data_IF_581998656504
#
_entry.id   IF_581998656504
#
_cell.length_a   1.000
_cell.length_b   1.000
_cell.length_c   1.000
_cell.angle_alpha   90.00
_cell.angle_beta   90.00
_cell.angle_gamma   90.00
#
_symmetry.space_group_name_H-M   'P 1'
#
loop_
_entity.id
_entity.type
_entity.pdbx_description
1 polymer ?
#
# COMPACT_ATOMS: atom_id res chain seq x y z
N UNK A 1 14.79 55.27 -42.18
CA UNK A 1 15.11 54.56 -40.76
C UNK A 1 14.57 53.79 -40.43
N UNK A 2 15.38 52.28 -40.47
CA UNK A 2 14.44 51.63 -40.22
C UNK A 2 15.30 50.62 -38.92
N UNK A 3 14.43 50.81 -37.61
CA UNK A 3 14.64 50.25 -36.78
C UNK A 3 14.29 48.97 -36.55
N UNK A 4 14.90 48.10 -36.36
CA UNK A 4 14.79 46.51 -36.33
C UNK A 4 15.48 46.55 -34.61
N UNK A 5 14.19 45.50 -34.59
CA UNK A 5 14.15 45.26 -32.59
C UNK A 5 14.37 44.03 -32.65
N UNK A 6 15.37 43.37 -32.34
CA UNK A 6 15.87 42.01 -31.90
C UNK A 6 15.13 41.64 -30.70
N UNK A 7 13.89 41.08 -30.57
CA UNK A 7 13.53 39.97 -29.45
C UNK A 7 14.42 38.95 -29.14
N UNK A 8 15.08 39.10 -28.15
CA UNK A 8 15.59 38.26 -27.39
C UNK A 8 15.20 37.15 -26.86
N UNK A 9 14.56 35.80 -27.51
CA UNK A 9 13.85 34.96 -26.21
C UNK A 9 15.17 34.33 -25.81
N UNK A 10 15.09 34.59 -24.28
CA UNK A 10 15.76 33.37 -23.69
C UNK A 10 14.87 32.34 -22.95
N UNK A 11 15.25 31.32 -23.81
CA UNK A 11 14.66 30.18 -23.19
C UNK A 11 15.38 29.46 -21.45
N UNK A 12 14.70 29.50 -20.94
CA UNK A 12 15.15 28.99 -19.45
C UNK A 12 14.66 27.74 -19.43
N UNK A 13 16.24 27.20 -19.66
CA UNK A 13 16.06 25.24 -19.19
C UNK A 13 16.33 25.40 -18.31
N UNK A 14 14.74 24.86 -17.67
CA UNK A 14 14.35 23.99 -16.18
C UNK A 14 15.34 22.70 -16.20
N UNK A 15 16.51 23.10 -15.44
CA UNK A 15 16.92 21.54 -15.19
C UNK A 15 16.03 20.62 -14.05
N UNK A 16 15.54 19.92 -15.09
CA UNK A 16 14.35 19.07 -13.73
C UNK A 16 16.07 17.77 -12.93
N UNK A 17 15.52 18.49 -11.81
CA UNK A 17 16.86 17.47 -10.92
C UNK A 17 15.82 16.50 -10.98
N UNK A 18 16.64 15.19 -11.34
CA UNK A 18 15.75 13.50 -11.18
C UNK A 18 16.40 13.18 -10.14
N UNK A 19 15.55 13.54 -8.57
CA UNK A 19 16.09 12.74 -7.15
C UNK A 19 15.86 10.83 -7.93
N UNK A 20 17.46 10.64 -7.78
CA UNK A 20 18.06 9.09 -7.47
C UNK A 20 17.13 8.83 -6.63
N UNK A 21 15.98 8.27 -6.52
CA UNK A 21 15.78 7.29 -5.26
C UNK A 21 17.21 6.10 -4.78
N UNK A 22 17.32 5.92 -3.58
CA UNK A 22 18.36 5.15 -2.95
C UNK A 22 17.70 3.89 -2.58
N UNK A 23 18.02 2.87 -2.40
CA UNK A 23 17.88 2.15 -1.39
C UNK A 23 18.30 2.29 -0.38
N UNK A 24 17.75 2.04 0.75
CA UNK A 24 17.90 2.19 1.82
C UNK A 24 17.77 0.68 3.05
N UNK A 25 18.27 0.44 4.12
CA UNK A 25 17.41 -0.11 5.39
C UNK A 25 15.81 -0.52 5.56
N UNK A 26 15.23 -1.41 5.44
CA UNK A 26 14.41 -1.26 5.17
C UNK A 26 13.68 -1.04 6.77
N UNK A 27 13.93 -0.88 7.85
CA UNK A 27 13.98 -0.28 9.22
C UNK A 27 13.92 1.40 8.77
N UNK A 28 14.75 1.86 7.93
CA UNK A 28 14.98 3.25 7.87
C UNK A 28 14.02 4.12 7.42
N UNK A 29 13.01 3.34 6.54
CA UNK A 29 12.21 3.86 6.12
C UNK A 29 11.17 4.54 6.79
N UNK A 30 10.81 5.97 6.56
CA UNK A 30 9.99 6.57 7.59
C UNK A 30 8.63 6.95 6.55
N UNK A 31 7.75 6.34 7.40
CA UNK A 31 5.91 6.44 6.31
C UNK A 31 5.64 8.01 6.56
N UNK A 32 5.01 8.14 5.47
CA UNK A 32 4.01 9.51 5.28
C UNK A 32 2.78 9.15 6.62
N UNK A 33 3.39 10.52 7.18
CA UNK A 33 1.52 10.57 7.84
C UNK A 33 0.08 10.80 7.15
N UNK A 34 -0.95 9.68 7.80
CA UNK A 34 -1.86 10.10 7.03
C UNK A 34 -2.59 11.15 7.28
N UNK A 35 -2.93 11.96 5.84
CA UNK A 35 -3.31 13.21 5.94
C UNK A 35 -4.81 13.12 6.22
N UNK A 36 -5.32 14.88 6.45
CA UNK A 36 -6.87 14.36 6.29
C UNK A 36 -7.38 14.68 5.22
N UNK A 37 -8.78 13.49 5.14
CA UNK A 37 -9.21 13.38 3.66
C UNK A 37 -10.13 14.31 2.94
N UNK A 38 -9.48 15.11 2.12
CA UNK A 38 -10.33 16.43 1.76
C UNK A 38 -11.63 15.85 0.56
N UNK A 39 -11.04 14.63 -0.60
CA UNK A 39 -12.05 14.28 -1.68
C UNK A 39 -12.49 13.21 -1.29
N UNK A 40 -13.89 12.65 -1.66
CA UNK A 40 -14.54 11.94 -1.73
C UNK A 40 -14.24 10.28 -1.80
N UNK A 41 -13.58 10.23 -2.15
CA UNK A 41 -12.09 8.94 -2.87
C UNK A 41 -11.00 9.10 -1.27
N UNK A 42 -10.65 10.09 -0.77
CA UNK A 42 -9.65 9.77 0.49
C UNK A 42 -10.88 9.51 1.79
N UNK A 43 -12.18 10.49 1.73
CA UNK A 43 -13.24 9.75 2.90
C UNK A 43 -13.97 8.82 3.06
N UNK A 44 -13.86 7.76 1.34
CA UNK A 44 -14.28 6.48 1.27
C UNK A 44 -12.49 5.68 2.11
N UNK A 45 -11.80 6.38 1.80
CA UNK A 45 -11.27 5.18 1.57
C UNK A 45 -10.65 4.92 3.25
N UNK A 46 -10.47 6.42 4.02
CA UNK A 46 -10.95 6.32 5.23
C UNK A 46 -11.99 5.35 5.85
N UNK A 47 -12.98 5.75 5.77
CA UNK A 47 -13.92 4.77 6.12
C UNK A 47 -14.18 3.53 6.42
N UNK A 48 -13.66 3.05 4.89
CA UNK A 48 -13.74 1.52 4.89
C UNK A 48 -12.05 0.89 4.86
N UNK A 49 -11.46 1.40 5.55
CA UNK A 49 -9.89 1.11 5.44
C UNK A 49 -9.86 -0.09 6.41
N UNK A 50 -9.40 -1.59 6.13
CA UNK A 50 -9.24 -2.60 6.88
C UNK A 50 -8.29 -2.67 8.24
N UNK A 51 -8.77 -3.09 8.98
CA UNK A 51 -7.90 -4.02 10.04
C UNK A 51 -6.72 -4.77 9.18
N UNK A 52 -5.64 -5.01 9.91
CA UNK A 52 -4.74 -5.83 9.07
C UNK A 52 -4.33 -7.02 10.94
N UNK A 53 -4.21 -7.79 11.07
CA UNK A 53 -4.14 -8.85 11.71
C UNK A 53 -2.91 -9.35 11.08
N UNK A 54 -1.72 -9.62 12.05
CA UNK A 54 -0.40 -10.60 11.82
C UNK A 54 -0.39 -11.62 12.79
N UNK A 55 -0.57 -12.82 12.19
CA UNK A 55 -0.44 -13.95 12.48
C UNK A 55 0.28 -15.05 12.81
N UNK A 56 1.35 -14.45 11.73
CA UNK A 56 3.07 -14.86 11.67
C UNK A 56 3.43 -14.12 10.77
N UNK A 57 5.00 -14.22 10.16
CA UNK A 57 5.76 -13.70 9.74
C UNK A 57 6.40 -12.25 10.04
N UNK A 58 6.12 -11.32 9.24
CA UNK A 58 7.12 -9.92 9.25
C UNK A 58 5.53 -9.64 9.48
N UNK A 59 5.80 -8.05 9.91
CA UNK A 59 5.01 -7.12 10.01
C UNK A 59 4.71 -5.98 8.62
N UNK A 60 4.20 -5.58 8.64
CA UNK A 60 3.97 -4.24 7.31
C UNK A 60 4.76 -2.90 7.86
N UNK A 61 5.53 -2.28 6.59
CA UNK A 61 6.82 -1.78 6.74
C UNK A 61 6.17 -0.18 5.80
N UNK A 62 7.03 0.76 5.96
CA UNK A 62 7.11 1.40 4.47
C UNK A 62 7.75 1.13 3.70
N UNK A 63 7.26 1.11 2.29
CA UNK A 63 8.31 0.67 1.46
C UNK A 63 9.04 1.83 0.54
N UNK A 64 8.18 2.77 0.80
CA UNK A 64 8.70 4.37 0.55
C UNK A 64 8.93 5.63 1.26
N UNK A 65 9.69 6.47 1.00
CA UNK A 65 9.72 7.56 1.94
C UNK A 65 9.09 9.07 1.33
N UNK A 66 9.10 10.20 1.49
CA UNK A 66 8.87 11.32 1.07
C UNK A 66 9.83 11.65 -0.09
N UNK A 67 10.99 11.80 -0.08
CA UNK A 67 12.16 12.26 -1.09
C UNK A 67 12.13 10.80 -1.93
N UNK A 68 11.75 9.67 -2.03
CA UNK A 68 11.74 8.26 -2.79
C UNK A 68 12.74 7.22 -2.58
N UNK A 69 12.97 7.47 -1.45
CA UNK A 69 13.80 6.28 -1.03
C UNK A 69 13.01 5.06 -0.73
N UNK A 70 13.66 3.95 -0.94
CA UNK A 70 12.73 2.66 -0.49
C UNK A 70 13.75 1.79 0.42
N UNK A 71 12.90 0.64 0.70
CA UNK A 71 13.21 -0.25 1.76
C UNK A 71 14.24 -1.18 1.29
N UNK A 72 14.98 -1.85 1.35
CA UNK A 72 15.65 -2.48 0.12
C UNK A 72 15.43 -4.18 0.46
N UNK A 73 14.16 -4.52 1.87
CA UNK A 73 13.75 -5.67 2.30
C UNK A 73 14.96 -6.41 3.06
N UNK A 74 14.32 -7.93 2.95
CA UNK A 74 15.32 -8.76 3.86
C UNK A 74 15.43 -9.94 3.42
N UNK A 75 16.47 -10.76 3.42
CA UNK A 75 16.87 -11.82 2.90
C UNK A 75 16.43 -12.74 3.86
N UNK A 76 15.56 -13.89 2.60
CA UNK A 76 14.87 -15.33 3.40
C UNK A 76 16.35 -16.06 4.61
N UNK A 77 16.26 -15.39 5.23
CA UNK A 77 17.83 -16.05 6.36
C UNK A 77 16.66 -16.05 8.09
N UNK A 78 17.09 -16.83 8.98
CA UNK A 78 16.73 -16.66 10.46
C UNK A 78 15.64 -17.47 10.36
N UNK A 79 14.08 -17.11 11.03
CA UNK A 79 13.13 -17.59 11.54
C UNK A 79 12.24 -16.46 10.53
N UNK A 80 11.01 -16.81 10.58
CA UNK A 80 10.00 -16.02 9.97
C UNK A 80 9.79 -14.22 9.93
N UNK A 81 9.71 -14.50 10.92
CA UNK A 81 9.65 -12.60 11.69
C UNK A 81 10.57 -12.07 12.06
N UNK A 82 12.11 -12.61 11.80
CA UNK A 82 13.41 -11.98 12.31
C UNK A 82 13.94 -11.16 11.98
N UNK A 83 14.09 -9.83 12.21
CA UNK A 83 14.25 -8.65 11.81
C UNK A 83 13.72 -7.82 11.15
N UNK A 84 12.16 -8.18 11.12
CA UNK A 84 10.60 -7.24 11.12
C UNK A 84 9.63 -7.72 11.70
N UNK A 85 9.91 -7.56 13.18
CA UNK A 85 8.41 -7.41 13.72
C UNK A 85 8.29 -5.80 14.31
N UNK A 86 8.27 -4.94 13.15
CA UNK A 86 7.75 -3.44 13.08
C UNK A 86 8.71 -2.75 12.94
N UNK A 87 8.93 -1.34 12.48
CA UNK A 87 9.80 -0.13 11.90
C UNK A 87 9.47 0.26 13.73
N UNK A 88 10.70 1.36 13.81
CA UNK A 88 10.77 2.33 14.95
C UNK A 88 10.39 3.30 14.53
N UNK A 89 9.75 3.20 12.81
CA UNK A 89 9.21 4.75 12.56
C UNK A 89 7.96 4.60 12.23
N UNK A 90 7.35 3.19 12.45
CA UNK A 90 5.87 2.58 11.85
C UNK A 90 5.97 2.41 11.04
N UNK A 91 4.26 1.65 10.47
CA UNK A 91 4.01 1.18 9.33
C UNK A 91 3.07 2.11 8.30
N UNK A 92 2.66 1.28 6.96
CA UNK A 92 2.28 2.49 6.28
C UNK A 92 1.26 1.63 5.41
N UNK A 93 0.32 1.67 5.27
CA UNK A 93 -0.59 1.60 4.15
C UNK A 93 -1.36 1.90 2.70
N UNK A 94 -0.82 1.73 1.59
CA UNK A 94 -1.17 2.38 0.25
C UNK A 94 -2.22 2.40 -0.29
N UNK A 95 -3.33 3.48 -0.46
CA UNK A 95 -4.50 3.50 -0.96
C UNK A 95 -4.60 4.17 -2.40
N UNK A 96 -5.31 3.10 -3.14
CA UNK A 96 -5.70 4.00 -4.72
C UNK A 96 -7.09 3.24 -4.89
N UNK A 97 -8.03 4.51 -5.50
CA UNK A 97 -9.61 3.99 -5.90
C UNK A 97 -10.00 4.31 -7.20
N UNK A 98 -11.22 4.03 -7.69
CA UNK A 98 -11.99 4.64 -8.61
C UNK A 98 -13.00 3.65 -8.95
N UNK A 99 -13.52 4.50 -9.96
CA UNK A 99 -14.92 3.41 -10.58
C UNK A 99 -14.52 2.23 -11.28
N UNK A 100 -14.99 0.90 -11.40
CA UNK A 100 -14.76 0.35 -12.36
C UNK A 100 -15.96 -0.41 -12.58
N UNK A 101 -16.82 0.02 -14.08
CA UNK A 101 -18.33 -0.19 -13.87
C UNK A 101 -18.57 0.27 -13.35
N UNK A 102 -19.86 -0.23 -12.83
CA UNK A 102 -20.73 0.21 -11.64
C UNK A 102 -20.56 0.41 -10.36
N UNK A 103 -19.36 0.17 -9.83
CA UNK A 103 -18.82 0.08 -8.85
C UNK A 103 -17.65 1.03 -8.52
N UNK A 104 -17.21 1.35 -7.04
CA UNK A 104 -16.39 1.65 -6.81
C UNK A 104 -15.30 1.09 -6.33
N UNK A 105 -13.87 0.54 -6.61
CA UNK A 105 -13.15 -0.02 -6.19
C UNK A 105 -12.11 0.47 -5.01
N UNK A 106 -11.93 0.23 -3.89
CA UNK A 106 -11.01 0.95 -2.81
C UNK A 106 -10.05 -0.19 -2.60
N UNK A 107 -8.56 -0.04 -3.36
CA UNK A 107 -7.34 -0.77 -3.05
C UNK A 107 -6.13 0.05 -1.83
N UNK A 108 -6.21 -1.63 -1.02
CA UNK A 108 -5.56 -1.49 0.32
C UNK A 108 -3.85 -2.12 0.05
N UNK A 109 -2.38 -1.66 -0.14
CA UNK A 109 -1.69 -2.50 0.21
C UNK A 109 -0.50 -2.27 0.83
N UNK A 110 -0.19 -3.32 1.29
CA UNK A 110 0.75 -3.36 2.33
C UNK A 110 2.08 -4.13 1.88
N UNK A 111 3.23 -3.50 1.77
CA UNK A 111 4.56 -4.00 2.18
C UNK A 111 5.41 -4.94 3.55
N UNK A 112 5.76 -5.99 3.00
CA UNK A 112 6.62 -6.50 4.02
C UNK A 112 8.00 -6.81 3.41
N UNK A 113 9.05 -6.57 4.31
CA UNK A 113 10.38 -6.65 3.69
C UNK A 113 10.31 -8.09 3.21
N UNK A 114 10.06 -9.01 3.92
CA UNK A 114 10.02 -10.80 2.79
C UNK A 114 9.20 -11.17 3.46
N UNK A 115 8.62 -12.19 2.29
CA UNK A 115 7.69 -13.43 2.62
C UNK A 115 8.75 -14.70 2.65
N UNK A 116 8.42 -15.20 3.99
CA UNK A 116 9.17 -16.51 4.55
C UNK A 116 8.27 -17.36 5.19
N UNK A 117 7.73 -18.33 4.50
CA UNK A 117 7.22 -19.49 5.25
C UNK A 117 7.86 -20.30 6.20
N UNK A 118 9.29 -20.67 5.78
CA UNK A 118 9.99 -21.26 6.82
C UNK A 118 11.75 -21.31 6.13
N UNK A 119 12.50 -21.28 6.76
CA UNK A 119 13.90 -20.50 6.20
C UNK A 119 14.58 -21.07 4.86
N UNK A 120 15.29 -20.58 4.20
CA UNK A 120 14.98 -20.56 2.44
C UNK A 120 14.24 -20.47 1.74
N UNK A 121 12.74 -20.72 2.02
CA UNK A 121 11.74 -20.67 1.24
C UNK A 121 11.13 -19.03 1.56
N UNK A 122 10.72 -18.71 0.64
CA UNK A 122 10.60 -17.19 -0.15
C UNK A 122 10.89 -16.55 -0.94
N UNK A 123 10.93 -15.14 -0.56
CA UNK A 123 11.12 -14.23 -1.58
C UNK A 123 11.70 -12.84 -0.64
N UNK A 124 12.60 -11.93 -0.98
CA UNK A 124 12.90 -10.34 -0.32
C UNK A 124 11.95 -9.44 -1.21
N UNK A 125 11.20 -8.84 -0.09
CA UNK A 125 10.16 -8.11 -0.70
C UNK A 125 8.65 -8.90 -0.91
N UNK A 126 7.91 -8.28 -0.36
CA UNK A 126 6.26 -9.09 -0.95
C UNK A 126 5.18 -7.64 -0.52
N UNK A 127 3.83 -8.13 -1.42
CA UNK A 127 3.28 -7.03 -1.02
C UNK A 127 1.86 -7.82 -1.48
N UNK A 128 0.76 -7.09 -0.70
CA UNK A 128 0.05 -8.20 -0.30
C UNK A 128 -1.31 -7.12 -0.37
N UNK A 129 -2.50 -7.09 -0.92
CA UNK A 129 -3.31 -6.03 -1.37
C UNK A 129 -4.72 -7.13 -1.14
N UNK A 130 -6.00 -5.84 -0.29
CA UNK A 130 -7.09 -6.45 -0.38
C UNK A 130 -7.89 -4.92 -1.02
N UNK A 131 -8.84 -5.69 -1.72
CA UNK A 131 -9.77 -4.08 -2.93
C UNK A 131 -11.32 -4.55 -2.19
N UNK A 132 -12.06 -3.59 -1.53
CA UNK A 132 -13.19 -3.09 -1.29
C UNK A 132 -13.62 -2.54 -2.09
N UNK A 133 -14.93 -3.02 -2.85
CA UNK A 133 -16.08 -2.78 -3.56
C UNK A 133 -17.02 -2.18 -2.73
N UNK A 134 -17.65 -1.09 -2.91
CA UNK A 134 -19.06 -0.52 -2.50
C UNK A 134 -19.46 0.00 -3.04
N UNK A 135 -20.92 0.72 -3.59
CA UNK A 135 -21.84 0.88 -4.01
C UNK A 135 -21.31 2.10 -5.11
N UNK A 136 -21.48 3.36 -4.12
CA UNK A 136 -21.39 4.56 -4.78
C UNK A 136 -20.36 5.57 -3.30
N UNK A 137 -19.43 6.00 -3.74
CA UNK A 137 -18.62 6.62 -2.55
C UNK A 137 -19.49 8.17 -2.14
N UNK A 138 -20.47 8.73 -3.15
CA UNK A 138 -20.76 9.62 -3.15
C UNK A 138 -22.28 9.98 -2.08
N UNK A 139 -22.59 8.45 -1.97
CA UNK A 139 -23.86 8.50 -1.22
C UNK A 139 -23.52 9.07 0.44
N UNK A 140 -24.85 9.02 1.01
CA UNK A 140 -24.22 9.26 2.62
C UNK A 140 -24.08 7.90 3.48
N UNK A 141 -24.89 7.08 3.11
CA UNK A 141 -24.29 5.39 3.45
C UNK A 141 -23.92 4.46 2.49
N UNK A 142 -22.56 4.45 2.33
CA UNK A 142 -22.23 3.56 0.72
C UNK A 142 -22.16 2.27 1.70
N UNK A 143 -21.79 1.51 1.23
CA UNK A 143 -22.04 0.21 1.90
C UNK A 143 -21.05 -0.80 0.62
N UNK A 144 -20.59 -1.83 1.54
CA UNK A 144 -19.78 -2.80 1.08
C UNK A 144 -20.66 -3.99 0.47
N UNK A 145 -19.95 -3.98 -0.96
CA UNK A 145 -20.72 -5.14 -1.58
C UNK A 145 -19.53 -6.16 -1.88
N UNK A 146 -18.58 -5.94 -1.78
CA UNK A 146 -17.64 -7.02 -2.03
C UNK A 146 -16.18 -6.87 -1.60
N UNK A 147 -15.66 -8.05 -0.79
CA UNK A 147 -14.23 -7.81 -0.72
C UNK A 147 -13.66 -9.03 -1.02
N UNK A 148 -12.42 -8.17 -2.33
CA UNK A 148 -11.34 -9.59 -2.27
C UNK A 148 -9.94 -9.24 -1.74
N UNK A 149 -8.98 -10.44 -1.32
CA UNK A 149 -7.51 -10.41 -0.74
C UNK A 149 -6.90 -10.80 -1.16
N UNK A 150 -5.62 -10.43 -1.81
CA UNK A 150 -4.64 -10.98 -2.23
C UNK A 150 -4.33 -12.74 -1.61
N UNK A 151 -3.89 -13.64 -3.05
CA UNK A 151 -3.85 -14.99 -2.01
C UNK A 151 -2.27 -15.70 -2.94
N UNK A 152 -1.59 -16.62 -2.54
CA UNK A 152 -1.02 -17.18 -3.64
C UNK A 152 -1.52 -17.58 -5.17
N UNK A 153 -2.51 -18.06 -5.42
CA UNK A 153 -2.93 -18.24 -6.53
C UNK A 153 -3.94 -16.74 -7.06
N UNK A 154 -3.86 -15.60 -6.99
CA UNK A 154 -4.77 -14.83 -7.17
C UNK A 154 -5.43 -13.94 -5.71
N UNK A 155 -7.09 -14.47 -5.83
CA UNK A 155 -7.92 -13.70 -5.14
C UNK A 155 -8.46 -14.63 -4.46
N UNK A 156 -8.88 -14.65 -2.80
CA UNK A 156 -9.61 -15.20 -2.04
C UNK A 156 -11.14 -13.77 -2.20
N UNK A 157 -11.84 -13.80 -2.50
CA UNK A 157 -13.02 -13.21 -2.58
C UNK A 157 -14.47 -13.20 -1.96
N UNK A 158 -15.18 -12.45 -1.28
CA UNK A 158 -16.72 -12.65 -0.50
C UNK A 158 -17.54 -11.57 -0.84
N UNK A 159 -19.34 -11.72 -1.38
CA UNK A 159 -19.94 -11.22 -1.56
C UNK A 159 -20.73 -11.14 -0.62
N UNK A 160 -21.34 -12.24 0.30
CA UNK A 160 -21.38 -12.28 1.56
C UNK A 160 -20.04 -11.95 2.83
N UNK A 161 -20.26 -11.07 3.57
CA UNK A 161 -19.37 -10.95 4.71
C UNK A 161 -19.98 -11.35 5.89
N UNK A 162 -19.80 -12.08 6.41
CA UNK A 162 -20.07 -12.62 7.54
C UNK A 162 -19.82 -10.96 8.58
N UNK A 163 -21.03 -10.85 9.60
CA UNK A 163 -21.10 -9.32 10.41
C UNK A 163 -19.67 -9.98 11.29
N UNK A 164 -19.12 -11.13 12.07
CA UNK A 164 -18.49 -11.08 12.60
C UNK A 164 -16.73 -10.92 12.05
N UNK A 165 -16.77 -10.49 10.51
CA UNK A 165 -15.21 -10.23 9.72
C UNK A 165 -15.33 -8.77 9.60
N UNK A 166 -16.70 -8.15 10.36
CA UNK A 166 -16.56 -6.75 10.13
C UNK A 166 -16.48 -6.22 11.73
N UNK A 167 -15.84 -5.00 11.62
CA UNK A 167 -15.95 -4.01 12.81
C UNK A 167 -15.94 -2.71 12.37
N UNK A 168 -17.51 -2.38 12.95
CA UNK A 168 -17.87 -0.92 12.45
C UNK A 168 -17.95 -1.12 10.75
N UNK A 169 -17.15 -0.24 10.35
CA UNK A 169 -17.06 -0.17 8.26
C UNK A 169 -15.84 -0.78 7.78
N UNK A 170 -14.91 -1.88 8.77
CA UNK A 170 -13.86 -2.39 8.56
C UNK A 170 -13.47 -3.85 8.51
N UNK A 171 -13.37 -4.20 7.38
CA UNK A 171 -13.03 -5.66 7.28
C UNK A 171 -12.10 -5.94 7.86
N UNK A 172 -11.93 -7.07 8.77
CA UNK A 172 -10.92 -8.07 9.14
C UNK A 172 -9.99 -8.76 8.76
N UNK A 173 -8.73 -8.32 8.36
CA UNK A 173 -8.06 -9.65 7.22
C UNK A 173 -6.76 -10.20 7.83
N UNK A 174 -6.38 -10.69 8.08
CA UNK A 174 -5.36 -11.41 8.39
C UNK A 174 -4.08 -11.93 7.40
N UNK A 175 -2.81 -11.69 7.92
CA UNK A 175 -2.15 -12.19 6.92
C UNK A 175 -1.02 -13.28 7.68
N UNK A 176 -1.13 -14.05 6.86
CA UNK A 176 -0.15 -15.53 6.94
C UNK A 176 0.14 -16.16 6.45
N UNK A 177 0.95 -17.11 6.56
CA UNK A 177 1.41 -18.40 5.98
C UNK A 177 0.83 -19.52 5.82
N UNK A 178 0.75 -20.36 5.00
CA UNK A 178 -0.07 -21.37 4.69
C UNK A 178 1.37 -22.64 4.65
N UNK A 179 1.83 -22.86 5.19
CA UNK A 179 2.75 -23.96 5.00
C UNK A 179 2.08 -25.24 4.28
N UNK A 180 3.24 -25.46 3.07
CA UNK A 180 4.54 -25.08 2.81
C UNK A 180 4.85 -23.80 2.05
N UNK A 181 3.24 -23.38 1.80
CA UNK A 181 3.29 -21.96 0.67
C UNK A 181 3.59 -21.06 1.60
N UNK A 182 3.66 -20.05 0.90
CA UNK A 182 3.80 -17.75 1.09
C UNK A 182 3.17 -17.62 1.64
N UNK A 183 3.13 -16.68 2.49
CA UNK A 183 2.47 -15.36 3.64
C UNK A 183 0.82 -15.22 2.15
N UNK A 184 -0.19 -14.64 2.74
CA UNK A 184 -0.82 -14.39 2.17
C UNK A 184 -2.32 -13.85 2.69
N UNK A 185 -2.99 -13.06 2.38
CA UNK A 185 -4.15 -12.38 2.75
C UNK A 185 -5.21 -13.22 3.16
N UNK A 186 -5.86 -13.26 4.00
CA UNK A 186 -7.41 -13.91 4.77
C UNK A 186 -7.98 -13.00 5.51
N UNK A 187 -9.42 -13.71 5.08
CA UNK A 187 -10.69 -13.31 5.89
C UNK A 187 -10.41 -13.86 7.44
N UNK A 188 -10.31 -13.02 8.21
CA UNK A 188 -10.42 -13.29 9.98
C UNK A 188 -11.55 -12.65 10.41
N UNK A 189 -11.77 -13.07 12.14
CA UNK A 189 -12.77 -12.64 12.68
C UNK A 189 -11.95 -11.60 13.86
N UNK A 190 -10.52 -12.07 14.17
CA UNK A 190 -9.58 -11.34 14.77
C UNK A 190 -9.54 -10.14 14.46
N UNK A 191 -9.40 -8.81 15.52
CA UNK A 191 -9.15 -7.99 15.34
C UNK A 191 -7.89 -7.84 14.68
N UNK A 192 -7.17 -6.43 14.57
CA UNK A 192 -5.75 -6.15 13.85
C UNK A 192 -5.93 -4.85 14.04
N UNK A 193 -4.70 -4.10 13.43
CA UNK A 193 -4.45 -2.83 13.65
C UNK A 193 -4.38 -2.15 12.36
N UNK A 194 -4.81 -0.36 12.81
CA UNK A 194 -4.60 0.25 11.88
C UNK A 194 -3.24 1.10 11.21
N UNK A 195 -3.10 0.83 9.78
CA UNK A 195 -2.00 1.32 9.77
C UNK A 195 -2.04 2.69 8.76
N UNK A 196 -1.16 3.64 8.46
CA UNK A 196 -1.59 5.25 8.31
C UNK A 196 -1.41 4.95 6.94
N UNK A 197 -2.87 5.77 6.66
CA UNK A 197 -2.91 5.55 4.98
C UNK A 197 -2.53 6.65 4.11
N UNK A 198 -2.08 6.24 2.95
CA UNK A 198 -1.99 7.30 1.81
C UNK A 198 -2.00 6.94 0.61
N UNK A 199 -2.98 7.98 0.08
CA UNK A 199 -3.85 7.31 -1.29
C UNK A 199 -2.68 8.15 -2.47
N UNK A 200 -2.37 7.48 -3.48
CA UNK A 200 -1.69 7.54 -4.37
C UNK A 200 -1.28 8.87 -4.66
N UNK A 201 -2.59 9.30 -4.71
CA UNK A 201 -2.65 10.98 -5.75
C UNK A 201 -1.79 11.95 -4.15
N UNK A 202 -2.10 11.07 -3.07
CA UNK A 202 -1.25 12.29 -1.70
C UNK A 202 -0.01 12.17 -2.17
N UNK A 203 0.36 10.86 -2.52
CA UNK A 203 2.65 10.56 -2.53
C UNK A 203 3.01 11.75 -3.12
N UNK A 204 4.51 12.19 -2.50
CA UNK A 204 5.00 13.04 -3.49
C UNK A 204 5.08 12.35 -4.98
N UNK A 205 5.98 13.50 -5.79
CA UNK A 205 6.22 12.73 -7.12
C UNK A 205 7.59 11.99 -7.44
N UNK A 206 8.46 12.38 -6.13
CA UNK A 206 9.44 10.78 -5.65
C UNK A 206 9.11 9.71 -5.32
N UNK A 207 8.26 9.68 -4.23
CA UNK A 207 7.89 8.40 -3.95
C UNK A 207 6.58 7.47 -5.18
N UNK A 208 5.92 8.13 -5.64
CA UNK A 208 5.53 7.77 -7.12
C UNK A 208 6.30 7.09 -8.02
N UNK A 209 7.10 7.63 -8.60
CA UNK A 209 8.29 7.47 -9.41
C UNK A 209 8.69 5.96 -8.81
N UNK A 210 9.03 6.47 -7.35
CA UNK A 210 9.74 5.19 -7.10
C UNK A 210 9.08 3.25 -7.16
N UNK A 211 7.98 3.83 -6.53
CA UNK A 211 6.42 2.80 -6.04
C UNK A 211 6.38 2.39 -7.33
N UNK A 212 6.34 3.15 -8.54
CA UNK A 212 6.16 2.89 -9.98
C UNK A 212 7.27 1.80 -10.06
N UNK A 213 8.42 2.01 -10.22
CA UNK A 213 9.74 1.18 -10.76
C UNK A 213 9.55 -0.03 -9.61
N UNK A 214 9.28 -0.26 -8.23
CA UNK A 214 9.65 -1.32 -7.95
C UNK A 214 8.52 -2.26 -8.45
N UNK A 215 7.38 -1.97 -8.66
CA UNK A 215 6.16 -3.02 -8.69
C UNK A 215 6.15 -3.02 -10.66
N UNK A 216 6.92 -2.64 -11.36
CA UNK A 216 7.34 -3.19 -12.55
C UNK A 216 8.17 -4.21 -12.43
N UNK A 217 9.14 -4.53 -11.44
CA UNK A 217 10.35 -5.13 -11.18
C UNK A 217 9.79 -6.81 -10.85
N UNK A 218 8.31 -6.82 -9.66
CA UNK A 218 7.62 -7.62 -9.71
C UNK A 218 6.70 -8.14 -10.62
#
# INVERSE_FOLDING_TARGET
MNITTLLASTVLSVLAFQATSVEISHDQVVPFAQPEPVTISEKAAIKFKPQLHISNGCHSYPAVNEIGDTGGGLKTTGAPSSKCKGSGHGSQVYGRSGWHRDRWAIMYTWYFPKDMASTKLGHRHDWEHAIIWIDNPDVPEPKIIAVAVSSHDGYSSKTEIPADMIKGTSILINYESNWPVNHELRFTTKGGDYQPLIMWEQLSVAARDSLSRILAEH
#
